data_IF_368943397945
#
_entry.id   IF_368943397945
#
_cell.length_a   1.000
_cell.length_b   1.000
_cell.length_c   1.000
_cell.angle_alpha   90.00
_cell.angle_beta   90.00
_cell.angle_gamma   90.00
#
_symmetry.space_group_name_H-M   'P 1'
#
loop_
_entity.id
_entity.type
_entity.pdbx_description
1 polymer ?
#
# COMPACT_ATOMS: atom_id res chain seq x y z
N UNK A 1 -30.52 -8.77 -24.13
CA UNK A 1 -31.74 -9.87 -23.98
C UNK A 1 -31.47 -10.20 -25.62
N UNK A 2 -31.71 -11.46 -25.45
CA UNK A 2 -32.56 -12.68 -26.37
C UNK A 2 -31.04 -13.11 -26.99
N UNK A 3 -30.79 -14.56 -27.69
CA UNK A 3 -31.44 -15.84 -27.52
C UNK A 3 -30.57 -16.82 -28.25
N UNK A 4 -30.31 -18.13 -27.52
CA UNK A 4 -30.31 -19.22 -28.14
C UNK A 4 -30.88 -19.53 -29.40
N UNK A 5 -30.26 -20.26 -30.70
CA UNK A 5 -31.27 -21.52 -31.15
C UNK A 5 -30.15 -21.94 -32.00
N UNK A 6 -30.47 -22.97 -31.28
CA UNK A 6 -29.33 -24.71 -32.02
C UNK A 6 -30.16 -25.33 -33.28
N UNK A 7 -29.69 -26.48 -33.52
CA UNK A 7 -30.66 -27.90 -34.69
C UNK A 7 -29.88 -27.17 -36.03
N UNK A 8 -29.18 -27.51 -36.98
CA UNK A 8 -29.13 -29.71 -36.86
C UNK A 8 -28.19 -30.18 -38.03
N UNK A 9 -27.98 -31.55 -38.35
CA UNK A 9 -28.28 -32.19 -39.20
C UNK A 9 -26.30 -32.61 -39.70
N UNK A 10 -26.72 -34.46 -39.58
CA UNK A 10 -26.40 -35.45 -39.99
C UNK A 10 -25.79 -35.21 -41.68
N UNK A 11 -24.58 -36.48 -41.79
CA UNK A 11 -24.22 -36.97 -42.72
C UNK A 11 -23.31 -38.05 -42.74
N UNK A 12 -23.84 -38.99 -42.30
CA UNK A 12 -23.14 -39.89 -42.33
C UNK A 12 -23.31 -40.70 -43.75
N UNK A 13 -21.75 -40.82 -44.32
CA UNK A 13 -21.35 -41.73 -45.37
C UNK A 13 -20.05 -42.28 -45.20
N UNK A 14 -21.00 -43.94 -45.44
CA UNK A 14 -20.12 -45.42 -45.46
C UNK A 14 -19.49 -45.27 -47.01
N UNK A 15 -18.33 -45.72 -46.34
CA UNK A 15 -17.73 -46.26 -48.31
C UNK A 15 -16.70 -47.07 -47.30
N UNK A 16 -16.92 -48.70 -47.73
CA UNK A 16 -16.12 -49.44 -47.14
C UNK A 16 -14.83 -49.79 -48.27
N UNK A 17 -13.33 -50.13 -47.54
CA UNK A 17 -13.15 -51.20 -48.82
C UNK A 17 -11.99 -51.95 -47.28
N UNK A 18 -11.92 -53.58 -47.26
CA UNK A 18 -11.19 -53.83 -46.24
C UNK A 18 -9.26 -53.86 -46.88
N UNK A 19 -8.63 -54.22 -46.10
CA UNK A 19 -7.51 -55.51 -46.40
C UNK A 19 -6.57 -55.27 -45.42
N UNK A 20 -6.12 -56.12 -44.75
CA UNK A 20 -5.52 -57.04 -44.03
C UNK A 20 -4.14 -56.31 -43.19
N UNK A 21 -5.00 -56.67 -41.84
CA UNK A 21 -3.88 -56.98 -40.92
C UNK A 21 -2.48 -56.45 -40.16
N UNK A 22 -2.21 -55.60 -39.18
CA UNK A 22 -1.07 -55.79 -38.29
C UNK A 22 -1.26 -54.68 -37.18
N UNK A 23 -1.81 -55.57 -36.52
CA UNK A 23 -2.00 -55.32 -35.07
C UNK A 23 -0.51 -55.60 -34.64
N UNK A 24 0.50 -54.72 -34.71
CA UNK A 24 1.30 -54.14 -33.89
C UNK A 24 1.05 -53.17 -32.83
N UNK A 25 1.35 -53.52 -31.30
CA UNK A 25 0.76 -52.17 -30.42
C UNK A 25 1.18 -51.43 -30.80
N UNK A 26 0.31 -49.95 -30.86
CA UNK A 26 0.65 -48.40 -30.93
C UNK A 26 1.67 -48.48 -30.11
N UNK A 27 2.63 -48.17 -29.86
CA UNK A 27 3.47 -47.43 -29.00
C UNK A 27 2.82 -46.22 -28.11
N UNK A 28 2.19 -46.14 -26.85
CA UNK A 28 1.88 -45.19 -26.61
C UNK A 28 2.49 -44.43 -26.66
N UNK A 29 2.14 -43.03 -27.10
CA UNK A 29 2.93 -42.07 -27.74
C UNK A 29 2.91 -41.48 -25.90
N UNK A 30 3.72 -41.45 -25.75
CA UNK A 30 4.02 -41.09 -23.91
C UNK A 30 3.97 -39.67 -23.89
N UNK A 31 3.04 -39.18 -23.18
CA UNK A 31 2.22 -37.67 -23.39
C UNK A 31 3.58 -36.92 -23.44
N UNK A 32 3.83 -35.59 -23.85
CA UNK A 32 4.47 -34.41 -23.67
C UNK A 32 4.63 -34.09 -22.08
N UNK A 33 5.73 -33.69 -21.49
CA UNK A 33 5.94 -33.73 -19.68
C UNK A 33 5.91 -34.68 -19.11
N UNK A 34 4.99 -35.96 -19.26
CA UNK A 34 5.01 -37.23 -18.24
C UNK A 34 6.45 -38.14 -18.07
N UNK A 35 6.76 -38.27 -17.02
CA UNK A 35 7.91 -39.29 -16.00
C UNK A 35 8.57 -40.05 -17.77
N UNK A 36 7.66 -40.84 -18.31
CA UNK A 36 7.51 -41.54 -19.22
C UNK A 36 7.95 -40.81 -20.86
N UNK A 37 7.95 -39.75 -21.11
CA UNK A 37 8.27 -38.91 -21.82
C UNK A 37 9.66 -38.50 -21.61
N UNK A 38 9.48 -38.01 -20.89
CA UNK A 38 11.07 -37.27 -19.78
C UNK A 38 12.17 -38.46 -20.09
N UNK A 39 11.95 -39.81 -19.52
CA UNK A 39 12.67 -41.06 -19.57
C UNK A 39 12.83 -41.75 -21.25
N UNK A 40 11.71 -41.18 -22.26
CA UNK A 40 12.16 -41.85 -23.48
C UNK A 40 12.78 -40.76 -24.24
N UNK A 41 12.94 -39.54 -23.54
CA UNK A 41 14.49 -38.53 -23.69
C UNK A 41 15.49 -38.37 -23.58
N UNK A 42 15.79 -39.50 -22.32
CA UNK A 42 16.77 -39.16 -21.53
C UNK A 42 16.85 -38.07 -20.53
N UNK A 43 15.85 -37.26 -20.38
CA UNK A 43 16.19 -36.26 -19.44
C UNK A 43 14.91 -36.72 -17.97
N UNK A 44 14.81 -37.50 -17.86
CA UNK A 44 14.59 -38.27 -16.61
C UNK A 44 15.75 -37.99 -15.79
N UNK A 45 15.21 -37.00 -15.01
CA UNK A 45 16.09 -36.50 -13.09
C UNK A 45 16.19 -37.91 -12.48
N UNK A 46 17.29 -38.76 -12.55
CA UNK A 46 17.95 -39.67 -11.62
C UNK A 46 18.36 -38.96 -10.55
N UNK A 47 17.73 -39.11 -9.31
CA UNK A 47 18.85 -38.77 -8.18
C UNK A 47 19.84 -39.48 -7.90
N UNK A 48 20.80 -39.14 -7.53
CA UNK A 48 22.08 -40.19 -6.80
C UNK A 48 21.39 -40.97 -5.91
N UNK A 49 21.45 -42.33 -5.92
CA UNK A 49 21.47 -42.85 -4.17
C UNK A 49 22.14 -42.60 -3.67
N UNK A 50 21.63 -41.79 -1.89
CA UNK A 50 22.07 -41.62 -1.11
C UNK A 50 23.55 -42.37 -0.64
N UNK A 51 24.12 -43.02 -0.76
CA UNK A 51 25.14 -43.86 -0.54
C UNK A 51 26.45 -43.15 -1.72
N UNK A 52 25.78 -42.71 -2.66
CA UNK A 52 26.95 -41.67 -3.47
C UNK A 52 27.02 -40.79 -2.52
N UNK A 53 26.54 -40.31 -1.47
CA UNK A 53 26.65 -39.10 -0.76
C UNK A 53 27.63 -39.19 -0.01
N UNK A 54 28.60 -38.26 0.24
CA UNK A 54 29.65 -37.72 0.91
C UNK A 54 29.09 -37.80 2.39
N UNK A 55 29.68 -38.40 3.43
CA UNK A 55 28.81 -37.88 4.67
C UNK A 55 29.37 -36.92 5.52
N UNK A 56 30.28 -36.36 5.28
CA UNK A 56 30.96 -35.11 5.61
C UNK A 56 30.46 -34.16 5.39
N UNK A 57 30.22 -33.74 3.46
CA UNK A 57 29.68 -33.03 3.11
C UNK A 57 28.03 -32.82 3.24
N UNK A 58 27.39 -33.51 3.46
CA UNK A 58 25.60 -33.77 4.28
C UNK A 58 25.81 -32.98 5.83
N UNK A 59 26.77 -33.80 6.67
CA UNK A 59 27.10 -32.75 7.77
C UNK A 59 27.63 -31.38 7.83
N UNK A 60 28.54 -31.31 7.44
CA UNK A 60 28.70 -29.48 6.82
C UNK A 60 27.08 -28.84 6.38
N UNK A 61 26.61 -29.31 5.37
CA UNK A 61 25.45 -28.70 4.91
C UNK A 61 24.54 -28.37 6.21
N UNK A 62 24.35 -29.60 6.99
CA UNK A 62 23.30 -29.59 7.95
C UNK A 62 23.76 -28.13 8.97
N UNK A 63 25.29 -28.49 9.03
CA UNK A 63 25.57 -26.91 10.50
C UNK A 63 25.30 -25.80 9.29
N UNK A 64 25.63 -25.37 8.33
CA UNK A 64 25.80 -24.11 7.56
C UNK A 64 24.11 -23.85 7.40
N UNK A 65 22.69 -25.02 7.07
CA UNK A 65 21.76 -24.49 6.92
C UNK A 65 21.23 -24.24 8.58
N UNK A 66 21.04 -25.00 9.46
CA UNK A 66 21.30 -24.60 11.14
C UNK A 66 21.98 -23.05 11.39
N UNK A 67 23.05 -22.77 10.88
CA UNK A 67 23.68 -21.19 11.42
C UNK A 67 22.82 -20.19 10.14
N UNK A 68 22.49 -20.69 9.00
CA UNK A 68 21.27 -19.81 8.03
C UNK A 68 20.27 -19.91 8.59
N UNK A 69 19.50 -20.62 9.42
CA UNK A 69 18.20 -21.00 9.95
C UNK A 69 18.42 -19.56 11.75
N UNK A 70 19.28 -20.07 12.16
CA UNK A 70 19.71 -19.03 13.56
C UNK A 70 19.43 -17.71 13.00
N UNK A 71 20.45 -17.31 11.93
CA UNK A 71 20.71 -15.96 11.72
C UNK A 71 19.19 -15.12 10.87
N UNK A 72 18.88 -16.19 10.10
CA UNK A 72 17.34 -15.49 9.50
C UNK A 72 16.73 -15.30 10.86
N UNK A 73 16.45 -16.14 12.06
CA UNK A 73 15.26 -15.82 13.46
C UNK A 73 15.79 -14.63 13.88
N UNK A 74 16.84 -14.43 14.11
CA UNK A 74 17.74 -12.91 14.84
C UNK A 74 17.44 -11.83 14.11
N UNK A 75 17.73 -11.93 12.78
CA UNK A 75 17.21 -10.89 11.86
C UNK A 75 15.38 -10.33 11.72
N UNK A 76 15.17 -11.71 11.74
CA UNK A 76 13.42 -11.77 11.47
C UNK A 76 12.90 -10.59 12.92
N UNK A 77 13.58 -11.20 14.09
CA UNK A 77 13.26 -10.53 15.21
C UNK A 77 13.27 -8.93 15.43
N UNK A 78 14.78 -8.36 15.14
CA UNK A 78 15.19 -7.52 15.11
C UNK A 78 14.56 -6.57 14.14
N UNK A 79 14.05 -6.99 12.96
CA UNK A 79 13.50 -6.08 12.13
C UNK A 79 11.47 -5.91 12.57
N UNK A 80 10.97 -6.95 13.41
CA UNK A 80 9.76 -7.07 14.02
C UNK A 80 9.97 -5.71 15.05
N UNK A 81 11.20 -5.82 15.95
CA UNK A 81 11.71 -4.79 16.82
C UNK A 81 11.71 -3.46 16.34
N UNK A 82 11.83 -3.42 15.25
CA UNK A 82 12.65 -1.78 14.69
C UNK A 82 11.25 -1.54 13.75
N UNK A 83 10.42 -2.44 13.16
CA UNK A 83 8.82 -1.83 12.72
C UNK A 83 7.91 -1.55 13.43
N UNK A 84 8.16 -2.13 14.70
CA UNK A 84 7.13 -2.04 16.19
C UNK A 84 7.49 -0.38 16.70
N UNK A 85 9.12 -0.13 16.51
CA UNK A 85 9.42 1.10 16.95
C UNK A 85 9.57 2.49 16.12
N UNK A 86 8.87 2.09 15.14
CA UNK A 86 9.22 3.15 14.25
C UNK A 86 7.48 3.19 13.40
N UNK A 87 6.55 2.20 14.23
CA UNK A 87 5.32 2.34 13.93
C UNK A 87 5.25 3.24 15.04
N UNK A 88 5.28 3.50 16.58
CA UNK A 88 4.99 3.69 17.77
C UNK A 88 5.86 5.53 17.55
N UNK A 89 7.00 5.58 16.71
CA UNK A 89 7.26 7.11 16.86
C UNK A 89 6.52 7.86 15.51
N UNK A 90 5.96 7.04 14.72
CA UNK A 90 5.00 7.05 13.49
C UNK A 90 3.84 7.67 13.78
N UNK A 91 3.17 7.42 14.97
CA UNK A 91 2.03 7.80 15.74
C UNK A 91 2.19 8.72 16.20
N UNK A 92 3.47 8.75 16.83
CA UNK A 92 3.57 10.16 17.69
C UNK A 92 3.93 11.61 16.95
N UNK A 93 4.53 11.29 15.99
CA UNK A 93 4.83 12.41 14.68
C UNK A 93 3.40 12.91 14.15
N UNK A 94 2.47 11.34 14.16
CA UNK A 94 1.30 12.12 13.27
C UNK A 94 0.17 12.96 13.97
N UNK A 95 0.54 12.78 15.23
CA UNK A 95 -0.78 13.06 16.90
C UNK A 95 -0.04 14.25 17.03
N UNK A 96 0.88 14.80 16.75
CA UNK A 96 2.19 16.02 16.91
C UNK A 96 1.91 16.86 15.62
N UNK A 97 1.85 16.18 14.39
CA UNK A 97 1.44 17.31 13.62
C UNK A 97 0.03 17.36 13.35
N UNK A 98 -0.66 16.79 13.39
CA UNK A 98 -2.21 17.15 13.67
C UNK A 98 -2.56 17.93 14.90
N UNK A 99 -1.80 17.98 15.96
CA UNK A 99 -2.21 19.28 17.05
C UNK A 99 -1.24 20.40 16.42
N UNK A 100 -0.41 20.13 16.24
CA UNK A 100 0.49 22.17 15.23
C UNK A 100 -0.70 22.18 14.07
N UNK A 101 -0.81 21.52 13.76
CA UNK A 101 -1.95 22.48 12.51
C UNK A 101 -3.08 23.11 12.97
N UNK A 102 -3.70 22.01 13.86
CA UNK A 102 -4.55 22.64 14.64
C UNK A 102 -4.30 24.53 15.54
N UNK A 103 -3.06 24.05 16.11
CA UNK A 103 -2.46 25.10 17.11
C UNK A 103 -2.55 26.73 15.50
N UNK A 104 -1.88 25.81 14.61
CA UNK A 104 -1.65 27.09 13.65
C UNK A 104 -3.19 27.93 12.93
N UNK A 105 -3.77 27.16 12.69
CA UNK A 105 -5.54 27.55 12.06
C UNK A 105 -6.09 28.48 13.27
N UNK A 106 -5.77 27.93 14.50
CA UNK A 106 -6.21 28.84 16.04
C UNK A 106 -5.62 30.19 16.27
N UNK A 107 -4.17 30.21 15.76
CA UNK A 107 -3.11 31.07 15.40
C UNK A 107 -3.83 31.91 14.76
N UNK A 108 -4.03 31.67 13.52
CA UNK A 108 -4.40 32.43 12.29
C UNK A 108 -5.88 33.16 12.46
N UNK A 109 -6.50 32.57 12.94
CA UNK A 109 -8.04 32.98 13.33
C UNK A 109 -7.93 34.02 14.22
N UNK A 110 -7.19 34.15 15.36
CA UNK A 110 -7.13 34.84 15.98
C UNK A 110 -5.66 35.61 16.26
N UNK A 111 -4.96 35.90 15.17
CA UNK A 111 -4.08 36.78 14.43
C UNK A 111 -5.14 37.93 13.83
N UNK A 112 -6.44 37.01 12.84
CA UNK A 112 -7.48 38.35 11.57
C UNK A 112 -8.00 38.82 12.83
N UNK A 113 -8.41 37.82 13.85
CA UNK A 113 -9.29 38.65 14.81
C UNK A 113 -9.13 39.79 15.76
N UNK A 114 -7.99 40.12 16.38
CA UNK A 114 -7.13 40.73 16.68
C UNK A 114 -6.27 41.97 15.80
N UNK A 115 -6.51 41.62 14.81
CA UNK A 115 -6.52 43.15 13.47
C UNK A 115 -7.82 43.56 13.23
N UNK A 116 -8.85 42.75 13.08
CA UNK A 116 -9.38 43.79 13.09
C UNK A 116 -10.27 44.06 14.25
N UNK A 117 -10.04 44.07 15.23
CA UNK A 117 -10.61 44.43 16.23
C UNK A 117 -9.92 45.50 16.39
N UNK A 118 -8.36 46.08 16.20
CA UNK A 118 -7.77 47.24 15.87
C UNK A 118 -8.16 47.91 15.07
N UNK A 119 -8.67 47.42 13.60
CA UNK A 119 -9.05 48.48 12.57
C UNK A 119 -9.78 48.65 13.17
N UNK A 120 -11.43 48.28 13.69
CA UNK A 120 -12.53 48.60 14.40
C UNK A 120 -11.93 50.24 15.35
N UNK A 121 -10.80 49.56 16.08
CA UNK A 121 -10.98 50.66 17.43
C UNK A 121 -9.97 52.03 16.66
N UNK A 122 -9.53 51.99 15.78
CA UNK A 122 -8.86 52.70 15.15
C UNK A 122 -9.92 53.98 14.56
N UNK A 123 -11.11 53.02 13.75
CA UNK A 123 -11.62 53.80 12.93
C UNK A 123 -12.75 54.55 14.12
N UNK A 124 -13.64 54.18 15.48
CA UNK A 124 -13.79 54.46 16.39
C UNK A 124 -13.42 55.90 17.15
N UNK A 125 -11.93 55.24 16.96
CA UNK A 125 -11.20 56.31 17.55
C UNK A 125 -11.06 57.55 16.97
N UNK A 126 -10.80 57.83 15.61
CA UNK A 126 -10.81 58.74 14.44
C UNK A 126 -12.32 59.70 14.78
N UNK A 127 -13.33 58.52 14.51
CA UNK A 127 -14.75 59.59 14.58
C UNK A 127 -14.81 60.21 15.83
N UNK A 128 -14.04 59.94 17.04
CA UNK A 128 -14.48 60.20 18.42
C UNK A 128 -13.60 61.48 18.41
N UNK A 129 -12.25 61.57 17.86
CA UNK A 129 -11.52 62.49 17.76
C UNK A 129 -12.03 63.65 17.22
N UNK A 130 -12.81 63.79 15.67
CA UNK A 130 -13.65 64.20 14.80
C UNK A 130 -14.48 64.75 15.46
N UNK A 131 -15.15 63.90 16.57
CA UNK A 131 -16.63 64.33 17.64
C UNK A 131 -16.11 65.42 18.24
N UNK A 132 -15.26 65.22 19.06
CA UNK A 132 -14.64 66.28 19.94
C UNK A 132 -14.33 67.58 19.54
N UNK A 133 -13.14 67.32 18.13
CA UNK A 133 -13.18 69.05 17.68
C UNK A 133 -14.31 69.36 16.90
N UNK A 134 -15.30 68.92 16.50
CA UNK A 134 -16.31 69.62 16.23
C UNK A 134 -17.26 70.45 17.32
N UNK A 135 -17.45 69.43 18.44
CA UNK A 135 -17.76 70.30 20.23
C UNK A 135 -16.43 71.06 20.35
N UNK A 136 -15.53 71.04 20.01
CA UNK A 136 -14.56 72.52 20.60
C UNK A 136 -14.79 73.03 19.62
N UNK A 137 -15.17 73.37 18.21
CA UNK A 137 -15.28 74.49 17.68
C UNK A 137 -16.52 74.94 18.39
N UNK A 138 -17.70 74.61 18.71
CA UNK A 138 -19.41 74.56 19.08
C UNK A 138 -19.23 75.41 20.03
N UNK A 139 -18.10 75.96 20.88
CA UNK A 139 -18.14 76.34 22.30
C UNK A 139 -18.88 75.79 23.22
N UNK A 140 -19.55 74.58 23.03
CA UNK A 140 -19.95 73.73 23.92
C UNK A 140 -18.78 72.53 25.07
N UNK A 141 -19.45 72.51 25.96
CA UNK A 141 -18.89 71.01 27.06
C UNK A 141 -19.14 70.14 26.32
N UNK A 142 -17.60 69.08 26.04
CA UNK A 142 -17.50 67.81 25.19
C UNK A 142 -17.56 66.74 26.37
N UNK A 143 -18.64 65.88 26.37
CA UNK A 143 -18.80 64.55 27.19
C UNK A 143 -18.73 63.63 26.69
N UNK A 144 -18.10 63.24 25.84
CA UNK A 144 -18.48 62.02 25.11
C UNK A 144 -17.37 61.35 25.46
N UNK A 145 -17.11 59.28 26.15
CA UNK A 145 -15.99 58.94 26.65
C UNK A 145 -15.10 58.50 24.98
N UNK A 146 -14.08 58.25 25.64
CA UNK A 146 -13.08 57.33 24.20
C UNK A 146 -13.83 55.88 24.38
N UNK A 147 -13.75 55.27 22.61
CA UNK A 147 -14.08 53.99 22.76
C UNK A 147 -13.03 53.33 23.15
N UNK A 148 -13.60 52.15 23.91
CA UNK A 148 -12.97 50.89 25.03
C UNK A 148 -12.22 49.87 24.06
N UNK A 149 -10.46 49.52 24.74
CA UNK A 149 -9.96 48.19 24.47
C UNK A 149 -10.37 47.36 24.13
#
# INVERSE_FOLDING_TARGET
MIRLTLTAAVALTLAAAPVFAQTAPSPTSAQPGSEEWLRLRGEMYKRAPDSEQDPAEVAATARLNAEIAARNAAAAETEAEAMAAFEDRNAAWRAEAARLETERVQWEANAAAASAARAQWERERAAWEAQMEACRRSGRVCVSPPPGY
#
